data_IF_702427018771
#
_entry.id   IF_702427018771
#
_cell.length_a   1.000
_cell.length_b   1.000
_cell.length_c   1.000
_cell.angle_alpha   90.00
_cell.angle_beta   90.00
_cell.angle_gamma   90.00
#
_symmetry.space_group_name_H-M   'P 1'
#
loop_
_entity.id
_entity.type
_entity.pdbx_description
1 polymer ?
#
# COMPACT_ATOMS: atom_id res chain seq x y z
N UNK A 1 -13.77 0.17 27.09
CA UNK A 1 -14.38 -0.64 26.14
C UNK A 1 -13.00 -1.99 25.71
N UNK A 2 -13.30 -3.01 25.47
CA UNK A 2 -12.84 -3.81 25.07
C UNK A 2 -12.03 -3.34 24.14
N UNK A 3 -10.61 -3.76 23.64
CA UNK A 3 -9.87 -3.06 22.53
C UNK A 3 -10.62 -4.33 21.16
N UNK A 4 -10.77 -3.09 20.33
CA UNK A 4 -11.04 -4.51 19.11
C UNK A 4 -9.65 -4.15 17.85
N UNK A 5 -9.39 -5.15 17.27
CA UNK A 5 -8.70 -5.00 16.07
C UNK A 5 -9.10 -3.93 14.99
N UNK A 6 -7.84 -2.79 14.55
CA UNK A 6 -8.03 -2.63 13.31
C UNK A 6 -8.22 -3.12 12.39
N UNK A 7 -9.18 -2.31 11.22
CA UNK A 7 -9.83 -3.58 10.09
C UNK A 7 -9.45 -1.99 8.87
N UNK A 8 -8.70 -2.63 7.99
CA UNK A 8 -7.90 -1.73 6.98
C UNK A 8 -9.39 -2.03 5.67
N UNK A 9 -9.99 -0.86 5.46
CA UNK A 9 -11.38 -1.30 4.48
C UNK A 9 -11.19 -0.64 2.98
N UNK A 10 -10.06 0.16 2.91
CA UNK A 10 -10.20 0.69 1.23
C UNK A 10 -9.46 -0.14 0.90
N UNK A 11 -10.19 -0.10 -0.85
CA UNK A 11 -9.42 -0.84 -1.69
C UNK A 11 -7.86 0.02 -2.17
N UNK A 12 -6.54 -1.02 -2.67
CA UNK A 12 -5.60 -0.54 -2.92
C UNK A 12 -5.33 -0.71 -4.70
N UNK A 13 -5.30 0.31 -5.00
CA UNK A 13 -5.24 0.54 -6.79
C UNK A 13 -4.14 -0.55 -6.89
N UNK A 14 -4.03 -1.68 -7.87
CA UNK A 14 -3.57 -2.17 -8.19
C UNK A 14 -2.83 -2.12 -9.48
N UNK A 15 -2.99 -1.28 -10.46
CA UNK A 15 -2.89 -0.89 -11.89
C UNK A 15 -2.19 0.71 -11.79
N UNK A 16 -1.22 0.89 -12.76
CA UNK A 16 -0.88 2.20 -12.95
C UNK A 16 0.27 2.28 -14.38
N UNK A 17 0.44 3.42 -14.86
CA UNK A 17 1.18 3.96 -15.98
C UNK A 17 2.43 3.89 -15.77
N UNK A 18 3.39 3.47 -16.06
CA UNK A 18 4.72 4.01 -15.57
C UNK A 18 5.05 5.46 -15.73
N UNK A 19 5.65 6.13 -14.81
CA UNK A 19 5.64 7.67 -14.29
C UNK A 19 4.83 8.14 -14.17
N UNK A 20 3.56 7.39 -13.95
CA UNK A 20 2.23 8.40 -13.37
C UNK A 20 2.60 8.19 -11.67
N UNK A 21 2.09 9.79 -10.99
CA UNK A 21 1.92 9.05 -9.31
C UNK A 21 0.93 8.04 -8.85
N UNK A 22 1.50 7.45 -8.66
CA UNK A 22 0.50 6.02 -6.83
C UNK A 22 0.29 7.45 -6.33
N UNK A 23 -1.51 6.70 -5.68
CA UNK A 23 -1.92 7.42 -4.57
C UNK A 23 -2.86 6.30 -3.69
N UNK A 24 -2.21 5.99 -2.43
CA UNK A 24 -3.35 5.27 -2.37
C UNK A 24 -3.85 5.63 -0.63
N UNK A 25 -4.89 6.22 -0.70
CA UNK A 25 -5.86 6.17 0.72
C UNK A 25 -6.08 5.08 1.34
N UNK A 26 -5.22 4.82 1.93
CA UNK A 26 -5.59 4.01 3.38
C UNK A 26 -6.55 4.55 4.59
N UNK A 27 -7.78 3.38 4.61
CA UNK A 27 -9.06 3.74 5.49
C UNK A 27 -8.89 2.71 6.54
N UNK A 28 -9.16 3.10 7.62
CA UNK A 28 -9.20 1.93 8.67
C UNK A 28 -10.30 2.56 9.84
N UNK A 29 -11.06 1.17 9.73
CA UNK A 29 -12.01 1.02 10.62
C UNK A 29 -11.52 0.16 12.16
N UNK A 30 -11.97 1.26 12.92
CA UNK A 30 -11.15 0.68 14.81
C UNK A 30 -12.75 1.72 15.71
N UNK A 31 -13.21 0.92 16.67
CA UNK A 31 -13.93 1.56 17.26
C UNK A 31 -13.07 2.70 18.50
N UNK A 32 -12.21 2.07 18.53
CA UNK A 32 -11.19 2.36 20.43
C UNK A 32 -10.46 3.45 19.68
N UNK A 33 -10.59 3.87 18.16
CA UNK A 33 -9.51 4.88 17.70
C UNK A 33 -10.55 5.77 16.77
N UNK A 34 -11.61 5.74 16.41
CA UNK A 34 -12.04 6.15 15.21
C UNK A 34 -13.92 6.10 15.85
N UNK A 35 -14.70 7.15 15.18
CA UNK A 35 -13.59 8.80 15.03
C UNK A 35 -13.59 9.33 16.23
N UNK A 36 -13.50 9.28 17.43
CA UNK A 36 -12.90 10.33 18.49
C UNK A 36 -12.79 9.41 19.67
N UNK A 37 -11.95 8.33 19.06
CA UNK A 37 -11.12 6.99 20.15
C UNK A 37 -10.00 8.00 20.77
N UNK A 38 -10.08 7.12 21.84
CA UNK A 38 -8.67 7.35 22.92
C UNK A 38 -7.52 7.13 22.88
N UNK A 39 -7.07 5.95 21.55
CA UNK A 39 -5.95 5.57 20.85
C UNK A 39 -5.73 6.38 19.50
N UNK A 40 -4.31 6.07 19.14
CA UNK A 40 -3.73 6.37 17.86
C UNK A 40 -3.17 5.01 16.86
N UNK A 41 -3.53 5.25 15.54
CA UNK A 41 -2.83 3.95 14.95
C UNK A 41 -1.76 4.73 14.41
N UNK A 42 -0.87 3.82 14.12
CA UNK A 42 0.59 3.95 13.56
C UNK A 42 0.07 3.11 12.62
N UNK A 43 0.98 3.87 11.53
CA UNK A 43 1.08 3.15 9.80
C UNK A 43 2.31 3.02 9.36
N UNK A 44 2.75 1.66 9.06
CA UNK A 44 4.12 1.12 9.06
C UNK A 44 4.36 0.55 7.25
N UNK A 45 5.06 1.14 6.45
CA UNK A 45 5.32 0.81 5.44
C UNK A 45 6.78 -0.18 5.69
N UNK A 46 6.69 -1.86 5.38
CA UNK A 46 7.66 -2.46 5.92
C UNK A 46 7.65 -3.27 3.98
N UNK A 47 7.25 -2.89 3.36
CA UNK A 47 7.79 -3.26 2.15
C UNK A 47 7.20 -2.47 0.98
N UNK A 48 8.43 -1.96 0.21
CA UNK A 48 8.13 -1.08 -1.22
C UNK A 48 9.17 -1.02 -1.97
N UNK A 49 8.67 -0.12 -2.86
CA UNK A 49 10.23 0.49 -3.69
C UNK A 49 10.75 1.48 -3.36
N UNK A 50 11.86 1.65 -3.93
CA UNK A 50 12.28 2.91 -2.99
C UNK A 50 11.62 4.20 -4.07
N UNK A 51 11.61 5.16 -3.21
CA UNK A 51 10.70 6.44 -2.76
C UNK A 51 9.50 6.43 -3.18
N UNK A 52 9.09 5.65 -2.47
CA UNK A 52 7.60 5.27 -2.09
C UNK A 52 7.50 5.56 -0.26
N UNK A 53 6.63 6.17 0.30
CA UNK A 53 6.39 6.99 1.61
C UNK A 53 4.69 6.41 1.86
N UNK A 54 4.88 6.40 3.15
CA UNK A 54 3.62 6.39 3.66
C UNK A 54 3.64 8.17 4.51
N UNK A 55 2.28 9.06 4.52
CA UNK A 55 2.00 9.61 5.47
C UNK A 55 1.10 8.88 6.62
N UNK A 56 1.76 9.06 7.58
CA UNK A 56 0.21 8.25 8.85
C UNK A 56 -0.14 9.52 9.61
N UNK A 57 0.16 11.09 9.03
CA UNK A 57 -0.74 12.45 9.10
C UNK A 57 -2.02 12.68 8.56
N UNK A 58 -2.19 12.15 7.12
CA UNK A 58 -3.19 12.19 6.48
C UNK A 58 -4.60 12.32 6.50
N UNK A 59 -5.51 13.45 6.16
CA UNK A 59 -6.72 13.37 6.67
C UNK A 59 -7.27 12.35 8.10
N UNK A 60 -6.88 12.88 9.55
CA UNK A 60 -7.01 12.13 10.82
C UNK A 60 -6.78 10.99 11.01
N UNK A 61 -6.66 10.43 11.81
CA UNK A 61 -6.19 9.53 13.09
C UNK A 61 -6.45 8.20 12.53
N UNK A 62 -7.12 7.64 11.42
CA UNK A 62 -7.77 6.63 10.69
C UNK A 62 -7.83 6.87 9.21
N UNK A 63 -6.72 7.44 8.82
CA UNK A 63 -6.41 7.23 7.29
C UNK A 63 -4.76 7.77 7.36
N UNK A 64 -4.05 7.02 6.10
CA UNK A 64 -2.76 7.07 6.10
C UNK A 64 -2.44 7.54 4.09
N UNK A 65 -1.36 8.02 3.56
CA UNK A 65 -1.71 8.33 2.19
C UNK A 65 -0.41 7.73 1.93
N UNK A 66 -0.28 6.76 0.49
CA UNK A 66 0.80 6.06 0.53
C UNK A 66 0.87 6.60 -0.99
N UNK A 67 2.08 7.10 -1.27
CA UNK A 67 2.18 8.00 -2.63
C UNK A 67 3.59 7.34 -2.80
N UNK A 68 3.76 6.77 -4.52
CA UNK A 68 5.10 6.71 -4.69
C UNK A 68 5.32 7.37 -6.51
N UNK A 69 6.02 7.26 -7.21
CA UNK A 69 6.04 7.18 -8.69
C UNK A 69 7.16 6.84 -9.06
N UNK A 70 6.31 5.71 -10.10
CA UNK A 70 7.62 4.56 -10.46
C UNK A 70 8.57 4.61 -11.30
N UNK A 71 9.89 4.40 -11.20
CA UNK A 71 10.54 4.57 -11.91
C UNK A 71 11.22 3.02 -13.05
N UNK A 72 12.44 3.50 -13.69
CA UNK A 72 12.12 2.33 -14.74
C UNK A 72 13.51 1.30 -13.80
N UNK A 73 13.77 1.71 -13.00
CA UNK A 73 14.68 0.43 -11.51
C UNK A 73 13.69 0.26 -11.31
N UNK A 74 12.71 0.38 -10.88
CA UNK A 74 11.56 -0.49 -10.41
C UNK A 74 10.89 -1.73 -11.20
N UNK A 75 11.47 -1.81 -12.67
CA UNK A 75 10.71 -2.96 -13.55
C UNK A 75 11.68 -3.70 -13.81
N UNK A 76 11.13 -4.79 -14.11
CA UNK A 76 11.37 -6.15 -14.16
C UNK A 76 11.31 -6.29 -15.50
N UNK A 77 12.34 -7.39 -16.25
CA UNK A 77 12.07 -7.33 -17.90
C UNK A 77 11.47 -9.19 -17.78
N UNK A 78 10.33 -9.25 -18.33
CA UNK A 78 9.69 -10.66 -18.47
C UNK A 78 9.63 -10.67 -20.25
N UNK A 79 10.21 -11.73 -20.52
CA UNK A 79 10.66 -11.91 -22.02
C UNK A 79 9.15 -12.99 -22.21
N UNK A 80 8.27 -12.26 -23.01
CA UNK A 80 6.81 -13.31 -23.61
C UNK A 80 7.23 -13.56 -24.99
N UNK A 81 7.12 -14.96 -25.37
CA UNK A 81 7.24 -15.75 -26.58
C UNK A 81 5.45 -15.92 -27.19
N UNK A 82 5.14 -15.79 -28.15
CA UNK A 82 4.35 -15.73 -28.83
C UNK A 82 4.66 -15.81 -30.51
N UNK A 83 3.65 -16.98 -31.00
CA UNK A 83 3.75 -17.94 -32.32
C UNK A 83 5.40 -17.62 -32.72
N UNK A 84 6.31 -17.91 -32.25
CA UNK A 84 7.71 -18.02 -32.73
C UNK A 84 8.39 -16.56 -32.10
N UNK A 85 7.88 -15.93 -32.30
CA UNK A 85 8.50 -14.19 -31.53
C UNK A 85 8.54 -14.23 -30.06
N UNK A 86 9.87 -13.69 -29.95
CA UNK A 86 9.66 -13.16 -27.90
C UNK A 86 9.94 -11.96 -28.50
N UNK A 87 9.51 -11.73 -27.52
CA UNK A 87 10.04 -9.38 -26.88
C UNK A 87 10.04 -9.55 -25.81
N UNK A 88 10.98 -8.81 -25.07
CA UNK A 88 11.08 -8.22 -23.79
C UNK A 88 10.12 -7.11 -23.39
N UNK A 89 8.96 -7.69 -22.38
CA UNK A 89 7.81 -6.49 -21.86
C UNK A 89 8.32 -6.42 -20.83
N UNK A 90 8.29 -4.97 -20.52
CA UNK A 90 8.73 -4.36 -18.93
C UNK A 90 6.91 -5.07 -18.17
N UNK A 91 7.56 -5.05 -17.03
CA UNK A 91 6.78 -5.56 -15.59
C UNK A 91 7.05 -5.16 -14.58
N UNK A 92 7.27 -3.90 -14.09
CA UNK A 92 6.82 -3.42 -12.48
C UNK A 92 5.51 -4.47 -12.00
N UNK A 93 6.25 -5.24 -11.12
CA UNK A 93 5.00 -5.93 -9.94
C UNK A 93 5.67 -5.47 -8.87
N UNK A 94 5.32 -4.92 -8.01
CA UNK A 94 5.77 -4.18 -6.72
C UNK A 94 4.79 -4.76 -5.33
N UNK A 95 5.73 -5.33 -4.92
CA UNK A 95 4.97 -6.08 -3.35
C UNK A 95 5.17 -5.06 -2.38
N UNK A 96 3.95 -4.44 -2.65
CA UNK A 96 3.43 -3.70 -0.72
C UNK A 96 2.93 -4.17 0.17
N UNK A 97 3.55 -3.77 1.09
CA UNK A 97 3.13 -4.61 2.91
C UNK A 97 3.30 -3.01 3.66
N UNK A 98 1.85 -2.58 4.08
CA UNK A 98 1.63 -2.11 5.16
C UNK A 98 0.88 -2.69 6.41
N UNK A 99 1.90 -2.32 7.46
CA UNK A 99 1.54 -2.30 9.24
C UNK A 99 0.45 -1.50 9.42
N UNK A 100 -0.85 -1.70 10.73
CA UNK A 100 -1.65 -0.90 10.96
C UNK A 100 -1.92 -1.40 12.57
N UNK A 101 -0.79 -0.48 13.35
CA UNK A 101 -0.89 -1.09 15.07
C UNK A 101 -1.62 0.21 15.89
N UNK A 102 -2.36 -0.14 16.67
CA UNK A 102 -3.21 0.33 17.85
C UNK A 102 -2.61 0.55 18.65
N UNK A 103 -1.22 -0.35 18.91
CA UNK A 103 0.02 -0.16 20.19
C UNK A 103 -0.91 -1.44 21.24
N UNK A 104 -1.98 -1.92 21.54
CA UNK A 104 -2.11 -3.26 22.37
C UNK A 104 -3.32 -4.58 21.59
N UNK A 105 -3.10 -4.37 20.82
CA UNK A 105 -3.29 -6.06 20.32
C UNK A 105 -2.27 -6.76 19.09
N UNK A 106 -2.58 -7.39 18.53
CA UNK A 106 -1.78 -7.76 16.87
C UNK A 106 -2.12 -6.75 16.18
N UNK A 107 -1.33 -6.47 15.26
CA UNK A 107 -1.00 -5.38 14.00
C UNK A 107 -1.81 -6.31 12.68
N UNK A 108 -2.30 -5.54 12.38
CA UNK A 108 -3.14 -5.92 10.64
C UNK A 108 -2.26 -4.95 9.83
N UNK A 109 -2.15 -6.25 8.95
CA UNK A 109 -1.75 -5.96 7.52
C UNK A 109 -1.97 -6.49 6.17
N UNK A 110 -1.89 -5.32 4.95
CA UNK A 110 -2.29 -5.11 4.11
C UNK A 110 -1.10 -5.70 3.08
N UNK A 111 -1.37 -6.41 2.20
CA UNK A 111 -0.31 -7.39 1.19
C UNK A 111 -1.15 -6.90 0.54
N UNK A 112 -0.35 -5.91 -0.97
CA UNK A 112 -0.71 -6.71 -2.47
C UNK A 112 0.51 -6.05 -3.35
N UNK A 113 -0.54 -6.48 -4.25
CA UNK A 113 0.99 -6.04 -5.87
C UNK A 113 0.24 -4.67 -6.54
N UNK A 114 0.92 -4.49 -7.03
CA UNK A 114 0.86 -3.18 -8.07
C UNK A 114 1.87 -3.57 -9.43
N UNK A 115 1.17 -3.29 -10.36
CA UNK A 115 1.67 -3.54 -11.85
C UNK A 115 1.44 -2.68 -12.71
N UNK A 116 2.54 -2.52 -13.48
CA UNK A 116 2.41 -1.58 -14.38
C UNK A 116 1.56 -1.73 -15.64
N UNK A 117 0.54 -1.05 -16.57
CA UNK A 117 0.45 -1.53 -17.92
C UNK A 117 0.83 -1.69 -18.94
#
# INVERSE_FOLDING_TARGET
AVNDEPEITSPAPITLDLGDEYVYEVVVEDDDVCPDGCQTLTFTLLQGPVGMAIDDAFDGPCQAELTWTPECDDLTWEQVCTGGDCSDQYKSVVHVKIEVDDGCCDPVYKEFDVTSL
#
